data_IF_907433838729
#
_entry.id   IF_907433838729
#
_cell.length_a   1.000
_cell.length_b   1.000
_cell.length_c   1.000
_cell.angle_alpha   90.00
_cell.angle_beta   90.00
_cell.angle_gamma   90.00
#
_symmetry.space_group_name_H-M   'P 1'
#
loop_
_entity.id
_entity.type
_entity.pdbx_description
1 polymer ?
#
# COMPACT_ATOMS: atom_id res chain seq x y z
N UNK A 1 -36.09 21.43 11.38
CA UNK A 1 -36.33 20.46 10.24
C UNK A 1 -34.47 20.78 9.82
N UNK A 2 -34.11 19.76 11.19
CA UNK A 2 -32.51 19.70 9.84
C UNK A 2 -32.58 19.04 9.19
N UNK A 3 -31.93 18.91 8.05
CA UNK A 3 -31.80 18.91 6.67
C UNK A 3 -30.79 17.94 7.11
N UNK A 4 -30.69 16.76 7.30
CA UNK A 4 -29.88 15.40 7.28
C UNK A 4 -28.99 15.88 5.92
N UNK A 5 -27.92 16.78 6.09
CA UNK A 5 -27.14 16.32 4.78
C UNK A 5 -26.65 14.74 4.85
N UNK A 6 -26.90 14.18 4.54
CA UNK A 6 -26.52 12.45 3.64
C UNK A 6 -25.45 12.61 3.37
N UNK A 7 -24.04 12.68 3.97
CA UNK A 7 -22.90 12.82 3.72
C UNK A 7 -22.65 11.29 2.91
N UNK A 8 -22.66 11.80 1.58
CA UNK A 8 -22.78 10.14 0.49
C UNK A 8 -20.70 9.93 0.68
N UNK A 9 -20.29 8.56 1.50
CA UNK A 9 -19.54 8.35 1.56
C UNK A 9 -18.96 8.79 0.24
N UNK A 10 -17.64 9.15 0.33
CA UNK A 10 -16.57 9.12 -0.84
C UNK A 10 -16.29 7.57 -1.71
N UNK A 11 -16.39 6.63 -0.76
CA UNK A 11 -16.51 5.22 -1.05
C UNK A 11 -17.35 4.49 -0.46
N UNK A 12 -17.91 3.27 -1.17
CA UNK A 12 -18.51 1.79 -0.63
C UNK A 12 -17.53 1.60 0.71
N UNK A 13 -18.08 0.56 1.47
CA UNK A 13 -17.49 -0.03 2.32
C UNK A 13 -16.60 -1.04 1.66
N UNK A 14 -17.15 -1.36 0.57
CA UNK A 14 -15.96 -2.69 -0.06
C UNK A 14 -15.29 -1.76 -0.87
N UNK A 15 -15.12 -1.04 -1.42
CA UNK A 15 -13.84 0.04 -1.72
C UNK A 15 -12.76 1.08 -0.81
N UNK A 16 -13.61 1.23 0.71
CA UNK A 16 -12.93 1.73 1.61
C UNK A 16 -11.62 0.37 1.73
N UNK A 17 -12.66 -1.12 2.19
CA UNK A 17 -11.74 -2.45 2.53
C UNK A 17 -10.07 -2.62 1.33
N UNK A 18 -10.71 -2.45 0.11
CA UNK A 18 -9.97 -2.26 -1.17
C UNK A 18 -8.60 -1.53 -0.98
N UNK A 19 -8.71 -0.72 -0.61
CA UNK A 19 -7.82 0.67 -0.30
C UNK A 19 -6.69 0.63 1.09
N UNK A 20 -7.28 -0.08 2.06
CA UNK A 20 -7.26 -0.38 3.47
C UNK A 20 -6.00 -1.77 2.99
N UNK A 21 -6.65 -2.43 2.87
CA UNK A 21 -5.81 -3.85 2.43
C UNK A 21 -4.56 -3.38 1.06
N UNK A 22 -4.60 -1.99 0.44
CA UNK A 22 -3.14 -1.80 -0.46
C UNK A 22 -2.92 -1.06 0.59
N UNK A 23 -2.81 -0.07 1.27
CA UNK A 23 -2.26 0.80 2.09
C UNK A 23 -1.70 -0.38 3.07
N UNK A 24 -1.79 -1.66 3.51
CA UNK A 24 -1.62 -2.51 4.71
C UNK A 24 0.11 -3.24 3.68
N UNK A 25 -0.73 -3.24 2.22
CA UNK A 25 0.51 -4.15 1.66
C UNK A 25 1.52 -2.94 1.26
N UNK A 26 1.76 -1.70 0.65
CA UNK A 26 2.29 -0.77 0.88
C UNK A 26 3.20 -0.38 1.87
N UNK A 27 2.55 -0.24 3.15
CA UNK A 27 2.99 -0.47 4.56
C UNK A 27 4.28 -1.47 4.53
N UNK A 28 3.58 -2.91 4.27
CA UNK A 28 4.86 -4.41 4.11
C UNK A 28 5.82 -3.73 3.30
N UNK A 29 5.84 -3.38 2.13
CA UNK A 29 7.04 -3.19 1.27
C UNK A 29 7.88 -1.51 1.60
N UNK A 30 7.16 -1.17 2.27
CA UNK A 30 8.10 -0.07 2.67
C UNK A 30 8.84 -0.52 3.62
N UNK A 31 8.51 -1.45 4.55
CA UNK A 31 9.34 -1.85 5.61
C UNK A 31 10.15 -3.11 5.00
N UNK A 32 10.05 -4.12 3.89
CA UNK A 32 10.89 -4.24 3.25
C UNK A 32 12.00 -4.06 2.47
N UNK A 33 11.76 -2.80 1.88
CA UNK A 33 12.88 -1.69 1.57
C UNK A 33 13.59 -1.37 2.79
N UNK A 34 13.23 -0.89 3.73
CA UNK A 34 14.07 -0.24 4.47
C UNK A 34 15.16 -1.58 5.47
N UNK A 35 14.78 -2.50 5.19
CA UNK A 35 15.64 -4.07 5.56
C UNK A 35 16.91 -4.01 4.87
N UNK A 36 16.06 -3.30 2.91
CA UNK A 36 17.24 -3.48 2.42
C UNK A 36 18.17 -2.53 2.19
N UNK A 37 17.70 -1.28 2.48
CA UNK A 37 19.00 -0.30 3.31
C UNK A 37 19.53 -0.54 4.14
N UNK A 38 18.72 -1.35 4.95
CA UNK A 38 20.07 -1.30 6.23
C UNK A 38 21.19 -2.27 6.35
N UNK A 39 20.55 -3.46 5.73
CA UNK A 39 21.85 -4.27 5.35
C UNK A 39 22.59 -4.03 4.31
N UNK A 40 22.47 -2.80 3.30
CA UNK A 40 23.04 -2.26 2.48
C UNK A 40 24.49 -1.47 3.15
N UNK A 41 23.74 -0.34 3.95
CA UNK A 41 24.54 0.20 5.38
C UNK A 41 25.51 -0.28 5.77
N UNK A 42 25.70 -1.72 6.20
CA UNK A 42 26.53 -3.33 6.78
C UNK A 42 27.02 -3.31 5.83
N UNK A 43 27.09 -3.47 4.57
CA UNK A 43 27.76 -4.19 3.67
C UNK A 43 27.41 -6.02 3.69
N UNK A 44 26.56 -6.16 4.15
CA UNK A 44 25.81 -7.24 4.20
C UNK A 44 24.91 -7.78 3.02
N UNK A 45 25.46 -8.23 1.81
CA UNK A 45 25.14 -8.55 0.43
C UNK A 45 24.34 -9.93 0.32
N UNK A 46 24.88 -10.90 1.24
CA UNK A 46 23.82 -12.22 1.25
C UNK A 46 22.59 -11.87 1.48
N UNK A 47 22.46 -10.64 2.94
CA UNK A 47 21.04 -10.56 3.15
C UNK A 47 20.20 -9.52 1.83
N UNK A 48 20.89 -8.83 1.24
CA UNK A 48 20.67 -7.81 0.68
C UNK A 48 19.75 -8.58 -0.60
N UNK A 49 20.53 -9.46 -1.16
CA UNK A 49 19.82 -10.54 -2.48
C UNK A 49 18.91 -11.12 -1.54
N UNK A 50 18.65 -11.69 -0.76
CA UNK A 50 18.07 -12.38 -0.20
C UNK A 50 16.29 -11.72 -0.07
N UNK A 51 16.99 -10.43 0.56
CA UNK A 51 15.77 -9.28 0.79
C UNK A 51 14.76 -9.44 -0.71
N UNK A 52 16.28 -9.05 -1.99
CA UNK A 52 15.40 -8.55 -3.39
C UNK A 52 14.45 -9.84 -3.88
N UNK A 53 15.46 -11.45 -3.69
CA UNK A 53 14.60 -12.33 -4.41
C UNK A 53 12.93 -12.40 -3.78
N UNK A 54 12.60 -11.92 -2.75
CA UNK A 54 11.46 -12.38 -2.22
C UNK A 54 10.60 -10.79 -2.35
N UNK A 55 11.21 -9.81 -3.14
CA UNK A 55 10.60 -8.33 -3.77
C UNK A 55 9.23 -9.02 -4.87
N UNK A 56 9.14 -9.69 -5.64
CA UNK A 56 8.18 -9.89 -6.45
C UNK A 56 7.17 -10.04 -6.23
N UNK A 57 7.10 -11.21 -5.03
CA UNK A 57 5.59 -11.27 -4.46
C UNK A 57 4.79 -9.93 -3.89
N UNK A 58 5.89 -9.35 -3.16
CA UNK A 58 4.99 -7.60 -2.40
C UNK A 58 4.59 -7.28 -3.69
N UNK A 59 4.98 -6.73 -5.05
CA UNK A 59 4.75 -6.22 -6.11
C UNK A 59 3.46 -7.05 -6.44
N UNK A 60 3.28 -8.09 -7.21
CA UNK A 60 2.67 -8.26 -7.98
C UNK A 60 1.13 -8.29 -6.95
N UNK A 61 1.09 -8.68 -5.21
CA UNK A 61 0.48 -8.41 -4.66
C UNK A 61 -0.40 -6.75 -4.25
N UNK A 62 0.69 -6.54 -4.12
CA UNK A 62 0.08 -4.74 -4.49
C UNK A 62 -0.16 -4.09 -5.50
N UNK A 63 -0.12 -4.97 -7.41
CA UNK A 63 -0.26 -4.80 -8.12
C UNK A 63 -2.32 -5.21 -7.93
N UNK A 64 -2.55 -6.27 -7.47
CA UNK A 64 -3.77 -6.71 -7.46
C UNK A 64 -4.61 -6.30 -6.67
N UNK A 65 -4.02 -5.50 -5.46
CA UNK A 65 -4.73 -4.67 -4.85
C UNK A 65 -5.16 -3.26 -4.80
N UNK A 66 -4.83 -2.83 -6.24
CA UNK A 66 -4.77 -1.16 -6.89
C UNK A 66 -6.50 -1.31 -6.68
N UNK A 67 -7.11 -0.07 -6.09
CA UNK A 67 -8.07 0.33 -5.99
C UNK A 67 -8.88 0.88 -6.88
N UNK A 68 -10.10 -0.17 -7.74
CA UNK A 68 -10.73 -0.05 -8.71
C UNK A 68 -11.70 1.53 -8.74
N UNK A 69 -11.83 2.06 -7.50
CA UNK A 69 -12.45 3.68 -7.27
C UNK A 69 -11.66 4.64 -7.32
N UNK A 70 -11.36 4.98 -9.02
CA UNK A 70 -10.29 5.97 -9.36
C UNK A 70 -10.85 7.44 -8.71
N UNK A 71 -11.39 7.76 -7.38
CA UNK A 71 -11.70 8.44 -7.49
C UNK A 71 -10.99 9.72 -7.31
N UNK A 72 -11.64 10.98 -7.65
CA UNK A 72 -10.24 12.07 -7.96
C UNK A 72 -9.80 12.26 -7.07
N UNK A 73 -8.36 12.36 -7.34
CA UNK A 73 -7.66 13.47 -5.98
C UNK A 73 -8.08 14.43 -5.07
N UNK A 74 -7.93 14.45 -4.02
CA UNK A 74 -8.60 15.21 -3.13
C UNK A 74 -8.20 17.10 -3.66
N UNK A 75 -8.69 17.52 -4.14
CA UNK A 75 -8.44 18.75 -4.31
C UNK A 75 -7.54 19.30 -3.26
N UNK A 76 -6.65 20.29 -3.56
CA UNK A 76 -6.13 21.15 -2.64
C UNK A 76 -6.43 22.31 -2.57
#
# INVERSE_FOLDING_TARGET
MIQEHTIKPRRTPAQQAQRDEFLKAATMARNWINHIVHFAEQDNWSEVEFYLGTGGHDYEKMKSLLPTDRAEPRGN
#
